data_IF_283913494553
#
_entry.id   IF_283913494553
#
_cell.length_a   1.000
_cell.length_b   1.000
_cell.length_c   1.000
_cell.angle_alpha   90.00
_cell.angle_beta   90.00
_cell.angle_gamma   90.00
#
_symmetry.space_group_name_H-M   'P 1'
#
loop_
_entity.id
_entity.type
_entity.pdbx_description
1 polymer ?
#
# COMPACT_ATOMS: atom_id res chain seq x y z
N UNK A 1 -10.91 -5.21 -3.38
CA UNK A 1 -10.52 -3.93 -3.14
C UNK A 1 -12.33 -3.90 -2.73
N UNK A 2 -13.27 -4.08 -3.11
CA UNK A 2 -14.87 -4.43 -3.23
C UNK A 2 -15.03 -3.79 -1.29
N UNK A 3 -14.75 -5.40 -0.24
CA UNK A 3 -14.62 -5.15 0.98
C UNK A 3 -14.55 -3.56 1.75
N UNK A 4 -12.78 -3.28 1.22
CA UNK A 4 -12.35 -2.01 1.52
C UNK A 4 -13.81 -1.10 1.27
N UNK A 5 -13.74 -1.01 0.13
CA UNK A 5 -14.94 0.28 -0.23
C UNK A 5 -15.44 0.65 0.38
N UNK A 6 -16.55 -0.87 0.67
CA UNK A 6 -17.76 -0.98 1.41
C UNK A 6 -17.59 -0.84 2.87
N UNK A 7 -16.32 -0.86 3.46
CA UNK A 7 -15.82 -0.58 5.04
C UNK A 7 -15.86 0.86 5.37
N UNK A 8 -15.73 1.68 3.91
CA UNK A 8 -15.32 3.03 3.95
C UNK A 8 -16.42 3.51 3.41
N UNK A 9 -17.60 3.34 2.82
CA UNK A 9 -19.06 4.10 2.83
C UNK A 9 -20.15 4.64 3.88
N UNK A 10 -19.13 4.39 5.30
CA UNK A 10 -19.92 5.32 6.08
C UNK A 10 -19.14 6.72 6.48
N UNK A 11 -20.23 7.81 5.93
CA UNK A 11 -20.43 8.98 5.92
C UNK A 11 -18.94 9.58 6.73
N UNK A 12 -17.96 10.22 6.25
CA UNK A 12 -17.18 11.58 6.88
C UNK A 12 -16.20 11.60 7.07
N UNK A 13 -15.19 11.02 6.16
CA UNK A 13 -13.90 10.69 6.53
C UNK A 13 -13.32 11.37 4.85
N UNK A 14 -12.38 12.24 5.31
CA UNK A 14 -11.39 12.67 4.38
C UNK A 14 -10.47 12.26 4.05
N UNK A 15 -10.45 10.70 3.19
CA UNK A 15 -9.58 10.20 2.80
C UNK A 15 -9.40 10.15 1.26
N UNK A 16 -8.85 9.39 0.26
CA UNK A 16 -8.55 9.32 -0.67
C UNK A 16 -8.58 7.73 -1.12
N UNK A 17 -8.50 7.02 -2.01
CA UNK A 17 -8.69 5.71 -2.06
C UNK A 17 -8.00 5.07 -3.88
N UNK A 18 -6.73 5.00 -3.85
CA UNK A 18 -6.32 4.65 -5.25
C UNK A 18 -6.09 3.17 -5.05
N UNK A 19 -6.20 2.56 -6.47
CA UNK A 19 -6.36 1.06 -6.48
C UNK A 19 -5.07 0.86 -7.41
N UNK A 20 -3.90 -0.37 -7.01
CA UNK A 20 -2.62 -0.68 -7.22
C UNK A 20 -2.77 -2.12 -7.60
N UNK A 21 -1.98 -2.38 -8.87
CA UNK A 21 -2.37 -3.68 -8.93
C UNK A 21 -1.45 -4.78 -8.21
N UNK A 22 0.10 -4.00 -8.21
CA UNK A 22 1.11 -5.06 -7.08
C UNK A 22 1.95 -4.04 -6.29
N UNK A 23 2.85 -4.13 -5.77
CA UNK A 23 3.06 -3.34 -4.38
C UNK A 23 4.34 -2.23 -5.11
N UNK A 24 4.94 -2.72 -6.13
CA UNK A 24 5.76 -1.76 -6.92
C UNK A 24 5.13 -0.27 -6.99
N UNK A 25 3.67 -0.91 -7.84
CA UNK A 25 2.80 0.50 -8.42
C UNK A 25 2.16 1.32 -6.72
N UNK A 26 2.04 0.31 -5.85
CA UNK A 26 1.53 0.86 -4.39
C UNK A 26 2.67 2.14 -4.24
N UNK A 27 3.85 1.79 -4.20
CA UNK A 27 4.97 2.55 -3.52
C UNK A 27 4.91 3.50 -4.19
N UNK A 28 4.93 3.75 -5.48
CA UNK A 28 5.40 4.74 -6.93
C UNK A 28 4.03 5.58 -6.50
N UNK A 29 3.10 5.20 -5.95
CA UNK A 29 1.61 6.14 -6.10
C UNK A 29 1.69 7.03 -4.44
N UNK A 30 2.07 6.48 -3.76
CA UNK A 30 1.99 6.71 -1.92
C UNK A 30 3.30 7.69 -2.39
N UNK A 31 4.45 7.65 -3.03
CA UNK A 31 5.45 8.70 -2.92
C UNK A 31 5.33 9.53 -3.78
N UNK A 32 4.21 9.99 -4.79
CA UNK A 32 4.05 11.16 -5.71
C UNK A 32 2.75 11.89 -5.11
N UNK A 33 1.76 11.11 -3.75
CA UNK A 33 0.99 12.36 -3.06
C UNK A 33 1.80 12.89 -1.34
N UNK A 34 2.92 12.15 -0.61
CA UNK A 34 3.27 12.02 0.51
C UNK A 34 4.23 13.86 0.36
N UNK A 35 4.33 14.22 1.90
CA UNK A 35 5.10 15.53 2.01
C UNK A 35 6.06 14.91 3.29
N UNK A 36 7.17 15.73 3.12
CA UNK A 36 8.44 15.67 4.37
C UNK A 36 7.31 15.86 5.75
N UNK A 37 7.46 14.51 6.44
CA UNK A 37 6.51 14.71 7.61
C UNK A 37 5.38 13.72 7.94
N UNK A 38 5.10 12.92 6.55
CA UNK A 38 4.17 12.05 6.34
C UNK A 38 4.99 10.68 6.88
N UNK A 39 3.76 9.69 7.22
CA UNK A 39 4.45 8.09 7.58
C UNK A 39 3.91 7.45 6.57
N UNK A 40 4.15 6.59 5.51
CA UNK A 40 3.85 5.74 4.88
C UNK A 40 4.06 4.08 5.61
N UNK A 41 2.68 3.23 5.61
CA UNK A 41 2.87 2.28 6.05
C UNK A 41 2.30 1.02 5.83
N UNK A 42 3.11 -0.14 5.44
CA UNK A 42 2.68 -1.48 4.33
C UNK A 42 1.76 -2.19 5.34
N UNK A 43 0.59 -2.17 5.14
CA UNK A 43 -0.52 -3.05 6.09
C UNK A 43 -1.18 -3.91 5.14
N UNK A 44 -1.01 -4.73 4.29
CA UNK A 44 -1.83 -5.54 3.50
C UNK A 44 -2.24 -6.29 3.98
N UNK A 45 -3.01 -6.32 4.92
CA UNK A 45 -4.00 -7.50 5.97
C UNK A 45 -3.99 -8.83 5.27
N UNK A 46 -3.38 -9.61 4.90
CA UNK A 46 -3.51 -10.39 4.31
C UNK A 46 -1.85 -11.26 3.99
N UNK A 47 -2.28 -12.72 3.64
CA UNK A 47 -0.74 -13.41 3.26
C UNK A 47 -0.74 -12.96 2.37
N UNK A 48 1.14 -12.82 1.82
CA UNK A 48 1.97 -13.05 0.32
C UNK A 48 2.53 -13.65 -0.32
N UNK A 49 1.28 -14.50 -0.35
CA UNK A 49 1.93 -16.02 -1.43
C UNK A 49 0.97 -15.91 -2.76
N UNK A 50 0.82 -14.60 -3.18
CA UNK A 50 0.02 -14.79 -4.50
C UNK A 50 1.22 -13.49 -5.11
N UNK A 51 1.79 -12.59 -4.88
CA UNK A 51 3.02 -12.20 -5.07
C UNK A 51 4.34 -13.07 -4.49
N UNK A 52 4.79 -12.92 -3.53
CA UNK A 52 5.65 -13.57 -2.98
C UNK A 52 5.68 -14.27 -1.96
N UNK A 53 7.20 -15.02 -1.73
CA UNK A 53 7.39 -16.15 -1.23
C UNK A 53 6.69 -16.76 -0.47
N UNK A 54 7.08 -15.44 1.02
CA UNK A 54 6.70 -14.99 2.49
C UNK A 54 6.53 -13.62 2.48
N UNK A 55 6.23 -13.27 3.82
CA UNK A 55 5.73 -11.98 4.20
C UNK A 55 7.10 -11.45 4.51
N UNK A 56 8.13 -12.00 4.72
CA UNK A 56 9.56 -11.44 4.69
C UNK A 56 10.32 -10.77 3.19
N UNK A 57 9.96 -11.86 2.46
CA UNK A 57 10.03 -11.29 1.05
C UNK A 57 9.38 -10.22 0.75
N UNK A 58 7.92 -9.86 1.19
CA UNK A 58 7.50 -8.87 0.63
C UNK A 58 7.77 -7.78 1.24
N UNK A 59 8.40 -7.91 2.90
CA UNK A 59 8.92 -6.53 3.47
C UNK A 59 9.99 -6.16 3.07
N UNK A 60 11.05 -7.16 2.55
CA UNK A 60 12.22 -6.43 1.95
C UNK A 60 12.24 -5.70 0.21
N UNK A 61 11.30 -6.37 -0.19
CA UNK A 61 10.95 -5.80 -1.74
C UNK A 61 10.53 -4.40 -1.43
N UNK A 62 9.55 -4.16 0.08
CA UNK A 62 8.87 -2.40 0.20
C UNK A 62 10.37 -2.16 0.32
N UNK A 63 11.06 -2.35 1.28
CA UNK A 63 12.82 -1.45 1.40
C UNK A 63 13.43 -1.09 0.19
N UNK A 64 13.16 -2.32 -0.38
CA UNK A 64 13.99 -2.25 -2.00
C UNK A 64 13.31 -1.07 -2.97
N UNK A 65 12.56 -1.06 -2.33
CA UNK A 65 11.24 -0.26 -3.98
C UNK A 65 11.14 1.27 -3.34
N UNK A 66 11.17 1.26 -1.94
CA UNK A 66 11.24 2.79 -1.07
C UNK A 66 13.00 3.37 -1.34
N UNK A 67 14.37 2.41 -1.38
CA UNK A 67 15.24 2.95 -1.08
C UNK A 67 15.72 3.26 -2.76
N UNK A 68 14.80 3.51 -3.32
CA UNK A 68 15.21 3.19 -5.26
C UNK A 68 14.45 4.44 -5.67
N UNK A 69 13.32 4.99 -5.37
CA UNK A 69 12.91 6.20 -4.91
C UNK A 69 13.48 7.52 -5.14
#
# INVERSE_FOLDING_TARGET
VEVIRAALDDEAADYTLEGCRNLEQSVRTAAGVVSPGDVVLLAPGGTSFDEFKDFEERGQRFKDLVNAL
#
